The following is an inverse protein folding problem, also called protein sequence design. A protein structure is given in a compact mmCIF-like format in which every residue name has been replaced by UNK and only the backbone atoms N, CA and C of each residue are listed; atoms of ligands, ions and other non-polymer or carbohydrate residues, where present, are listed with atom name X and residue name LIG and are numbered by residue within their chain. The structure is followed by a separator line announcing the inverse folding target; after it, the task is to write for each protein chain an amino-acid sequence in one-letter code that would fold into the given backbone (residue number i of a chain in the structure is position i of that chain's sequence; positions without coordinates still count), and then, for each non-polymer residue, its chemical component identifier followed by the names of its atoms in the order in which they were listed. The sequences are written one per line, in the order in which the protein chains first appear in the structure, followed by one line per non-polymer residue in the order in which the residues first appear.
data_IF_540276457818
#
_entry.id   IF_540276457818
#
_cell.length_a   1.000
_cell.length_b   1.000
_cell.length_c   1.000
_cell.angle_alpha   90.00
_cell.angle_beta   90.00
_cell.angle_gamma   90.00
#
_symmetry.space_group_name_H-M   'P 1'
#
loop_
_entity.id
_entity.type
_entity.pdbx_description
1 polymer ?
#
# COMPACT_ATOMS: atom_id res chain seq x y z
N UNK A 1 7.02 16.49 20.14
CA UNK A 1 5.93 15.72 20.75
C UNK A 1 6.66 14.21 20.05
N UNK A 2 7.06 13.10 21.01
CA UNK A 2 7.84 11.96 20.70
C UNK A 2 6.55 11.25 20.47
N UNK A 3 6.01 10.39 19.80
CA UNK A 3 4.91 9.32 19.95
C UNK A 3 5.40 8.07 20.22
N UNK A 4 5.06 7.65 21.22
CA UNK A 4 5.39 6.25 21.86
C UNK A 4 5.08 5.06 20.61
N UNK A 5 5.37 3.67 20.77
CA UNK A 5 4.83 2.78 19.81
C UNK A 5 4.38 2.22 20.18
N UNK A 6 3.12 2.64 21.15
CA UNK A 6 1.92 1.80 21.61
C UNK A 6 1.29 1.99 19.98
N UNK A 7 -0.05 1.13 20.06
CA UNK A 7 -0.96 0.96 19.29
C UNK A 7 -1.81 2.22 19.37
N UNK A 8 -2.30 2.69 18.17
CA UNK A 8 -3.29 4.00 18.32
C UNK A 8 -4.79 3.69 18.10
N UNK A 9 -5.37 4.12 18.81
CA UNK A 9 -7.11 3.72 18.14
C UNK A 9 -7.74 5.43 17.75
N UNK A 10 -8.56 5.45 16.46
CA UNK A 10 -8.96 5.82 15.72
C UNK A 10 -10.18 5.54 15.77
N UNK A 11 -11.76 6.22 16.10
CA UNK A 11 -12.85 6.49 15.77
C UNK A 11 -12.90 7.76 14.55
N UNK A 12 -13.79 6.44 13.27
CA UNK A 12 -14.17 7.04 12.05
C UNK A 12 -15.21 6.95 11.80
N UNK A 13 -16.31 8.06 11.71
CA UNK A 13 -17.62 7.73 11.36
C UNK A 13 -18.00 7.39 9.83
N UNK A 14 -18.89 6.73 9.05
CA UNK A 14 -19.46 6.49 7.64
C UNK A 14 -19.16 7.40 6.83
N UNK A 15 -17.84 7.28 6.07
CA UNK A 15 -17.73 8.31 5.05
C UNK A 15 -16.88 9.29 5.37
N UNK A 16 -16.61 9.36 6.77
CA UNK A 16 -15.49 10.37 7.06
C UNK A 16 -14.11 9.94 7.07
N UNK A 17 -13.25 10.93 7.13
CA UNK A 17 -11.91 10.55 6.92
C UNK A 17 -11.21 11.04 8.44
N UNK A 18 -10.15 10.37 8.68
CA UNK A 18 -9.12 10.74 9.90
C UNK A 18 -7.72 10.94 9.23
N UNK A 19 -6.91 11.87 9.80
CA UNK A 19 -5.33 12.24 9.22
C UNK A 19 -4.66 12.06 10.71
N UNK A 20 -3.73 11.64 10.52
CA UNK A 20 -2.36 11.75 11.46
C UNK A 20 -1.04 11.34 11.04
N UNK A 21 -0.12 11.84 11.88
CA UNK A 21 1.26 11.41 11.17
C UNK A 21 2.32 10.85 12.77
N UNK A 22 3.19 10.39 12.47
CA UNK A 22 4.23 10.09 13.36
C UNK A 22 5.80 10.45 12.60
N UNK A 23 6.79 10.83 13.30
CA UNK A 23 8.33 11.15 13.30
C UNK A 23 9.22 9.95 13.12
N UNK A 24 9.73 9.79 12.00
CA UNK A 24 10.66 8.98 11.48
C UNK A 24 12.15 9.32 11.68
N UNK A 25 12.22 10.42 12.05
CA UNK A 25 13.39 10.65 11.82
C UNK A 25 14.70 10.79 12.73
N UNK A 26 15.92 11.20 13.09
CA UNK A 26 16.58 10.84 14.04
C UNK A 26 16.02 10.74 15.76
N UNK A 27 16.41 9.67 16.45
CA UNK A 27 15.77 9.74 17.32
C UNK A 27 14.36 8.76 17.42
N UNK A 28 13.54 8.77 16.55
CA UNK A 28 12.46 7.46 16.78
C UNK A 28 12.58 6.69 15.47
N UNK A 29 13.25 7.00 13.95
CA UNK A 29 13.27 5.66 13.58
C UNK A 29 14.62 5.60 12.88
N UNK A 30 15.17 6.82 12.59
CA UNK A 30 16.21 6.83 11.72
C UNK A 30 15.83 7.07 10.16
N UNK A 31 14.98 7.14 9.78
CA UNK A 31 14.33 6.92 8.48
C UNK A 31 13.28 5.97 8.37
N UNK A 32 13.86 4.92 9.40
CA UNK A 32 12.81 3.68 9.11
C UNK A 32 11.43 3.64 9.65
N UNK A 33 10.72 3.08 8.60
CA UNK A 33 9.09 2.89 9.47
C UNK A 33 8.58 1.37 9.07
N UNK A 34 8.03 0.38 9.61
CA UNK A 34 7.40 -0.49 9.92
C UNK A 34 5.53 -0.46 10.65
N UNK A 35 4.78 0.33 9.86
CA UNK A 35 3.67 0.47 10.77
C UNK A 35 2.60 -0.28 9.97
N UNK A 36 1.78 -0.78 10.64
CA UNK A 36 0.60 -1.82 10.56
C UNK A 36 -0.80 -0.85 10.62
N UNK A 37 -1.58 -0.81 9.87
CA UNK A 37 -3.22 -0.36 10.17
C UNK A 37 -3.79 -1.55 10.29
N UNK A 38 -4.58 -1.72 11.32
CA UNK A 38 -5.68 -3.11 11.58
C UNK A 38 -7.01 -2.23 11.51
N UNK A 39 -8.23 -3.13 11.18
CA UNK A 39 -9.29 -2.56 11.75
C UNK A 39 -10.25 -3.79 11.48
N UNK A 40 -11.68 -3.21 11.72
CA UNK A 40 -12.61 -4.75 11.99
C UNK A 40 -12.40 -5.53 10.84
N UNK A 41 -12.99 -7.07 10.74
CA UNK A 41 -12.84 -8.23 10.06
C UNK A 41 -11.35 -8.21 9.54
N UNK A 42 -10.61 -8.45 10.33
CA UNK A 42 -9.54 -8.80 9.95
C UNK A 42 -8.51 -7.60 8.57
N UNK A 43 -9.07 -6.33 8.75
CA UNK A 43 -8.49 -5.52 8.01
C UNK A 43 -7.17 -5.11 8.38
N UNK A 44 -6.22 -5.37 7.31
CA UNK A 44 -4.52 -4.84 7.59
C UNK A 44 -4.14 -4.19 6.17
N UNK A 45 -3.16 -3.28 6.63
CA UNK A 45 -2.23 -2.96 5.85
C UNK A 45 -0.63 -2.52 6.41
N UNK A 46 0.15 -3.04 6.03
CA UNK A 46 1.67 -2.60 6.38
C UNK A 46 2.23 -1.83 5.25
N UNK A 47 2.85 -1.13 6.14
CA UNK A 47 3.74 0.22 4.99
C UNK A 47 5.45 -0.06 5.87
N UNK A 48 6.33 -0.57 4.92
CA UNK A 48 7.58 -0.93 5.75
C UNK A 48 8.25 -0.04 4.63
N UNK A 49 9.43 0.99 5.20
CA UNK A 49 10.64 1.22 4.23
C UNK A 49 11.64 2.21 4.99
N UNK A 50 12.27 2.83 4.51
CA UNK A 50 13.25 4.00 4.99
C UNK A 50 13.15 5.26 4.36
N UNK A 51 12.58 6.40 4.37
CA UNK A 51 12.92 7.55 4.39
C UNK A 51 14.07 8.49 3.79
N UNK A 52 15.27 7.56 4.04
CA UNK A 52 16.46 7.98 3.51
C UNK A 52 16.55 7.03 2.70
N UNK A 53 16.19 5.98 1.93
CA UNK A 53 16.27 5.02 0.85
C UNK A 53 15.55 5.34 -0.39
N UNK A 54 15.39 5.24 -1.69
CA UNK A 54 14.98 5.60 -3.22
C UNK A 54 13.27 4.87 -2.94
N UNK A 55 13.18 4.54 -1.91
CA UNK A 55 11.41 3.93 -1.95
C UNK A 55 10.77 5.16 -1.50
N UNK A 56 11.63 6.16 -0.96
CA UNK A 56 10.81 7.55 -0.85
C UNK A 56 10.28 7.93 -2.20
N UNK A 57 10.41 7.81 -3.24
CA UNK A 57 10.04 8.48 -3.86
C UNK A 57 9.04 7.76 -4.86
N UNK A 58 8.17 6.87 -4.51
CA UNK A 58 7.55 5.98 -4.74
C UNK A 58 5.88 5.49 -3.56
N UNK A 59 4.77 5.54 -4.03
CA UNK A 59 3.79 5.66 -3.30
C UNK A 59 2.60 4.02 -3.92
N UNK A 60 2.40 3.31 -3.21
CA UNK A 60 0.73 2.66 -3.79
C UNK A 60 -0.13 2.35 -2.76
N UNK A 61 -1.26 3.53 -3.31
CA UNK A 61 -2.59 3.31 -3.04
C UNK A 61 -3.71 2.56 -3.06
N UNK A 62 -4.18 1.85 -2.12
CA UNK A 62 -5.07 1.14 -1.92
C UNK A 62 -6.78 1.55 -1.44
N UNK A 63 -7.94 1.25 -2.83
CA UNK A 63 -9.19 1.71 -2.89
C UNK A 63 -10.28 0.44 -2.80
N UNK A 64 -11.34 0.29 -3.24
CA UNK A 64 -12.43 -0.34 -3.31
C UNK A 64 -13.13 0.84 -4.33
N UNK A 65 -13.72 -0.02 -4.80
CA UNK A 65 -14.23 1.02 -5.98
C UNK A 65 -14.88 -0.45 -7.29
N UNK A 66 -16.43 0.53 -7.70
CA UNK A 66 -16.53 -0.66 -9.09
C UNK A 66 -15.97 -0.78 -9.92
N UNK A 67 -15.20 -2.03 -10.68
CA UNK A 67 -14.48 -2.08 -11.95
C UNK A 67 -15.45 -1.81 -13.09
N UNK A 68 -15.65 -1.09 -14.15
CA UNK A 68 -16.27 -0.59 -14.80
C UNK A 68 -16.76 -1.99 -16.17
N UNK A 69 -15.96 -2.81 -16.51
CA UNK A 69 -15.70 -4.19 -17.68
C UNK A 69 -17.17 -5.31 -16.66
N UNK A 70 -16.75 -4.88 -15.40
CA UNK A 70 -16.63 -6.13 -14.70
C UNK A 70 -18.34 -6.21 -13.66
N UNK A 71 -18.15 -4.96 -13.46
CA UNK A 71 -19.54 -4.07 -12.83
C UNK A 71 -19.24 -4.52 -11.19
N UNK A 72 -18.36 -5.28 -10.68
CA UNK A 72 -17.99 -5.62 -9.86
C UNK A 72 -17.11 -5.04 -8.73
N UNK A 73 -17.45 -4.64 -7.47
CA UNK A 73 -16.22 -4.54 -6.25
C UNK A 73 -14.77 -4.63 -6.34
N UNK A 74 -13.59 -4.30 -6.71
CA UNK A 74 -12.72 -4.40 -6.98
C UNK A 74 -11.71 -3.57 -5.97
N UNK A 75 -10.44 -4.23 -6.08
CA UNK A 75 -8.79 -4.21 -5.11
C UNK A 75 -8.38 -3.04 -5.74
N UNK A 76 -8.56 -1.74 -5.83
CA UNK A 76 -7.94 -0.82 -7.13
C UNK A 76 -5.93 -0.59 -6.21
N UNK A 77 -4.97 -0.79 -7.23
CA UNK A 77 -3.88 0.00 -6.19
C UNK A 77 -3.12 0.97 -7.38
N UNK A 78 -3.28 1.86 -6.75
CA UNK A 78 -2.69 3.22 -7.55
C UNK A 78 -1.05 3.38 -7.72
N UNK A 79 0.06 2.61 -8.40
CA UNK A 79 1.48 2.97 -8.30
C UNK A 79 1.71 3.95 -8.80
N UNK A 80 2.61 5.43 -8.02
CA UNK A 80 2.74 6.38 -8.10
C UNK A 80 4.67 6.36 -8.32
N UNK A 81 5.24 6.75 -9.36
CA UNK A 81 6.83 6.79 -9.23
C UNK A 81 7.07 8.48 -9.77
N UNK A 82 7.59 9.46 -8.58
CA UNK A 82 8.11 10.43 -8.16
C UNK A 82 10.00 9.90 -8.81
N UNK A 83 10.16 9.28 -8.95
CA UNK A 83 11.81 9.55 -9.39
C UNK A 83 12.36 9.33 -10.68
N UNK A 84 13.41 10.04 -10.71
CA UNK A 84 13.79 10.07 -12.04
C UNK A 84 13.70 9.15 -13.31
N UNK A 85 13.82 7.93 -12.71
CA UNK A 85 14.06 7.06 -13.70
C UNK A 85 12.34 5.99 -13.62
N UNK A 86 12.25 5.17 -14.47
CA UNK A 86 11.26 3.89 -14.35
C UNK A 86 11.33 2.60 -12.95
N UNK A 87 10.73 2.67 -12.50
CA UNK A 87 10.41 1.98 -11.27
C UNK A 87 9.71 0.61 -11.99
N UNK A 88 9.99 -0.89 -11.24
CA UNK A 88 9.16 -1.94 -11.74
C UNK A 88 8.47 -2.20 -10.30
N UNK A 89 7.13 -2.07 -10.08
CA UNK A 89 6.31 -2.66 -9.35
C UNK A 89 6.12 -4.28 -9.74
N UNK A 90 6.38 -4.83 -8.17
CA UNK A 90 5.53 -6.49 -8.29
C UNK A 90 4.63 -6.63 -7.31
N UNK A 91 3.20 -6.78 -7.75
CA UNK A 91 2.50 -7.55 -6.84
C UNK A 91 2.24 -9.18 -6.82
N UNK A 92 2.26 -9.65 -5.51
CA UNK A 92 1.82 -10.64 -5.53
C UNK A 92 1.06 -10.76 -4.58
N UNK A 93 -0.06 -11.75 -4.79
CA UNK A 93 -0.88 -12.78 -3.73
C UNK A 93 -0.49 -13.46 -2.28
N UNK A 94 -0.65 -13.12 -1.55
CA UNK A 94 0.13 -14.25 -0.46
C UNK A 94 -0.74 -15.49 -0.31
N UNK A 95 -2.01 -14.91 -0.46
CA UNK A 95 -3.39 -15.34 -0.15
C UNK A 95 -4.41 -15.25 -0.98
N UNK A 96 -5.74 -16.26 -1.18
CA UNK A 96 -6.85 -16.27 -1.62
C UNK A 96 -6.78 -16.36 -3.46
N UNK A 97 -5.59 -16.19 -3.97
CA UNK A 97 -5.49 -15.93 -5.16
C UNK A 97 -3.74 -17.10 -5.74
N UNK A 98 -4.35 -17.84 -6.67
CA UNK A 98 -3.03 -18.62 -7.36
C UNK A 98 -2.43 -17.99 -8.33
N UNK A 99 -2.74 -17.25 -9.01
CA UNK A 99 -2.06 -16.51 -9.98
C UNK A 99 -1.65 -14.93 -9.85
N UNK A 100 -0.40 -14.89 -10.91
CA UNK A 100 0.26 -13.62 -10.59
C UNK A 100 2.03 -14.55 -10.29
N UNK A 101 2.97 -13.68 -9.97
CA UNK A 101 2.98 -11.96 -9.57
C UNK A 101 3.00 -11.58 -11.29
N UNK A 102 2.28 -9.91 -10.45
CA UNK A 102 2.16 -9.29 -11.69
C UNK A 102 3.14 -7.78 -11.38
N UNK A 103 3.58 -7.68 -13.01
CA UNK A 103 4.89 -6.20 -12.69
C UNK A 103 4.06 -5.46 -13.71
N UNK A 104 4.58 -4.51 -13.09
CA UNK A 104 4.09 -2.68 -13.66
C UNK A 104 5.30 -2.30 -13.84
N UNK A 105 5.75 -1.59 -14.59
CA UNK A 105 6.82 -0.46 -14.95
C UNK A 105 6.25 0.59 -14.69
N UNK A 106 6.77 1.55 -14.38
CA UNK A 106 5.88 2.76 -14.30
C UNK A 106 7.18 3.80 -14.84
N UNK A 107 6.82 4.49 -15.18
CA UNK A 107 7.87 5.96 -16.17
C UNK A 107 8.07 6.99 -15.12
N UNK A 108 8.94 7.51 -14.92
CA UNK A 108 9.43 8.80 -14.03
C UNK A 108 8.54 9.52 -14.00
N UNK A 109 7.84 10.33 -12.95
CA UNK A 109 6.95 11.11 -13.08
C UNK A 109 5.11 10.53 -13.06
N UNK A 110 5.50 9.19 -13.13
CA UNK A 110 4.14 8.50 -14.01
C UNK A 110 3.47 7.88 -13.12
N UNK A 111 1.85 7.93 -13.48
CA UNK A 111 1.11 6.96 -12.45
C UNK A 111 0.60 6.11 -13.28
N UNK A 112 0.71 4.56 -12.69
CA UNK A 112 -0.70 3.05 -13.34
C UNK A 112 -1.20 2.88 -12.35
N UNK A 113 -2.35 2.30 -12.71
CA UNK A 113 -3.84 1.54 -11.81
C UNK A 113 -3.72 0.44 -12.38
N UNK A 114 -3.88 -0.91 -11.81
CA UNK A 114 -4.71 -1.89 -12.22
C UNK A 114 -5.48 -2.31 -11.11
N UNK A 115 -6.90 -3.30 -11.13
CA UNK A 115 -7.56 -3.73 -10.26
C UNK A 115 -7.33 -5.24 -10.28
N UNK A 116 -7.80 -5.52 -8.89
CA UNK A 116 -8.01 -6.97 -8.53
C UNK A 116 -9.50 -7.43 -8.81
N UNK A 117 -10.12 -8.36 -9.07
CA UNK A 117 -11.67 -8.46 -8.32
C UNK A 117 -11.43 -9.82 -7.24
N UNK A 118 -10.62 -9.68 -6.63
CA UNK A 118 -10.39 -10.69 -5.30
C UNK A 118 -11.52 -10.54 -4.33
N UNK A 119 -11.45 -9.40 -4.18
CA UNK A 119 -13.14 -8.55 -3.52
C UNK A 119 -14.11 -9.31 -3.68
N UNK A 120 -14.50 -10.34 -5.14
CA UNK A 120 -15.75 -10.34 -5.21
C UNK A 120 -15.69 -11.96 -5.87
N UNK A 121 -14.15 -12.22 -5.68
CA UNK A 121 -14.32 -14.15 -6.24
C UNK A 121 -14.11 -14.25 -4.90
N UNK A 122 -13.85 -14.15 -3.47
CA UNK A 122 -13.10 -14.34 -2.23
C UNK A 122 -14.01 -13.72 -1.23
N UNK A 123 -15.25 -13.59 -0.93
CA UNK A 123 -15.80 -13.23 -0.05
C UNK A 123 -15.72 -11.64 0.33
N UNK A 124 -14.58 -11.21 -0.03
CA UNK A 124 -14.12 -9.80 0.88
C UNK A 124 -12.81 -9.81 0.61
N UNK A 125 -12.43 -11.04 0.78
CA UNK A 125 -11.11 -11.37 1.38
C UNK A 125 -10.07 -11.14 0.08
N UNK A 126 -8.82 -10.43 0.57
CA UNK A 126 -7.29 -10.35 0.13
C UNK A 126 -6.21 -10.19 0.52
N UNK A 127 -4.85 -10.76 -0.08
CA UNK A 127 -3.73 -10.59 1.02
C UNK A 127 -2.83 -10.34 -0.45
N UNK A 128 -2.46 -9.49 -0.53
CA UNK A 128 -1.39 -8.84 -1.63
C UNK A 128 -0.34 -8.29 -0.43
N UNK A 129 1.37 -8.32 -1.53
CA UNK A 129 2.34 -7.53 -1.08
C UNK A 129 3.04 -6.77 -2.31
N UNK A 130 3.24 -5.40 -2.50
CA UNK A 130 3.53 -4.70 -3.60
C UNK A 130 5.04 -4.61 -3.21
N UNK A 131 5.97 -4.51 -3.73
CA UNK A 131 7.32 -4.22 -3.66
C UNK A 131 7.65 -3.16 -5.04
N UNK A 132 8.83 -2.47 -5.08
CA UNK A 132 9.27 -1.61 -5.86
C UNK A 132 10.81 -1.87 -6.13
N UNK A 133 11.05 -2.51 -7.20
CA UNK A 133 12.76 -2.75 -7.56
C UNK A 133 13.83 -1.84 -7.11
N UNK A 134 13.48 -0.44 -6.90
CA UNK A 134 14.56 0.51 -6.46
C UNK A 134 14.56 0.31 -4.88
N UNK A 135 13.49 -0.34 -4.37
CA UNK A 135 14.18 -0.25 -2.81
C UNK A 135 13.70 -2.17 -2.53
N UNK A 136 14.54 -2.66 -2.30
CA UNK A 136 14.22 -4.39 -2.04
C UNK A 136 13.73 -4.34 -0.30
N UNK A 137 13.44 -3.02 0.30
CA UNK A 137 13.21 -3.05 2.01
C UNK A 137 12.23 -2.06 2.25
N UNK A 138 11.37 -1.72 0.59
CA UNK A 138 10.02 -1.28 0.87
C UNK A 138 9.27 -2.15 0.43
N UNK A 139 7.96 -2.06 1.11
CA UNK A 139 6.79 -2.60 0.47
C UNK A 139 5.37 -2.37 1.06
N UNK A 140 4.40 -2.38 0.59
CA UNK A 140 2.73 -2.60 0.79
C UNK A 140 2.26 -3.64 0.99
#
# INVERSE_FOLDING_TARGET
QHRDTAAWQYTVDAGATASDYFNIGLGSGSGKYDISMVGPNRFLRRFIGDASKAGKAVEVAARFATEAGTGRTALWFRMTNTSAGPVTFTIRSNAYRTDGPWTYTVPAGATREDHFNAVAYNDGWYDFTILADIDGTWSR
#
